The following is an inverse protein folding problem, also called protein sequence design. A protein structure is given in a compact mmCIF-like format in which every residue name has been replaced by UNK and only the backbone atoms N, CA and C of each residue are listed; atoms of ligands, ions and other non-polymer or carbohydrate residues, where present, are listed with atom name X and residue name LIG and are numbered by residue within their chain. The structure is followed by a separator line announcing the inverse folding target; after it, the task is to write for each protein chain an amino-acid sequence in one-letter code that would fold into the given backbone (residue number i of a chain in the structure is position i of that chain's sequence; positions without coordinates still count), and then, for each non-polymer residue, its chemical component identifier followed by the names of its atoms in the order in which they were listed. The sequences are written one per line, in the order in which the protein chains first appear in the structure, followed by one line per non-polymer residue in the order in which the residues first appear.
data_IF_722559450798
#
_entry.id   IF_722559450798
#
_cell.length_a   1.000
_cell.length_b   1.000
_cell.length_c   1.000
_cell.angle_alpha   90.00
_cell.angle_beta   90.00
_cell.angle_gamma   90.00
#
_symmetry.space_group_name_H-M   'P 1'
#
loop_
_entity.id
_entity.type
_entity.pdbx_description
1 polymer ?
#
# COMPACT_ATOMS: atom_id res chain seq x y z
N UNK A 1 -2.41 -11.37 -6.96
CA UNK A 1 -0.90 -11.05 -8.11
C UNK A 1 -0.98 -12.34 -8.43
N UNK A 2 -0.91 -13.44 -7.71
CA UNK A 2 -0.79 -15.02 -8.22
C UNK A 2 -1.50 -15.44 -9.07
N UNK A 3 -2.22 -15.07 -9.80
CA UNK A 3 -3.04 -15.41 -11.05
C UNK A 3 -2.14 -15.07 -12.13
N UNK A 4 -1.51 -13.69 -12.24
CA UNK A 4 -1.01 -13.13 -13.01
C UNK A 4 -1.59 -13.04 -14.32
N UNK A 5 -2.60 -12.94 -14.79
CA UNK A 5 -3.52 -12.16 -15.51
C UNK A 5 -4.70 -11.83 -14.93
N UNK A 6 -4.83 -11.00 -13.88
CA UNK A 6 -5.73 -9.53 -13.33
C UNK A 6 -4.85 -8.17 -12.77
N UNK A 7 -5.73 -7.45 -13.32
CA UNK A 7 -5.09 -6.22 -13.23
C UNK A 7 -5.32 -5.61 -11.55
N UNK A 8 -4.27 -4.90 -10.94
CA UNK A 8 -4.91 -5.11 -9.06
C UNK A 8 -3.90 -3.65 -9.22
N UNK A 9 -4.52 -2.99 -8.33
CA UNK A 9 -4.19 -1.51 -7.89
C UNK A 9 -4.07 -1.54 -6.47
N UNK A 10 -3.52 -0.64 -5.67
CA UNK A 10 -3.83 0.01 -4.33
C UNK A 10 -3.44 0.87 -4.44
N UNK A 11 -4.56 1.66 -4.02
CA UNK A 11 -4.71 3.19 -4.01
C UNK A 11 -4.76 3.79 -2.68
N UNK A 12 -4.49 5.59 -2.56
CA UNK A 12 -4.57 6.07 -1.57
C UNK A 12 -5.21 7.75 -2.22
N UNK A 13 -6.42 8.18 -2.09
CA UNK A 13 -6.29 9.87 -2.59
C UNK A 13 -5.83 10.88 -2.17
N UNK A 14 -5.58 10.70 -0.84
CA UNK A 14 -4.94 11.85 0.11
C UNK A 14 -3.55 11.47 -0.20
N UNK A 15 -3.13 10.31 -0.64
CA UNK A 15 -1.22 10.49 -0.56
C UNK A 15 -0.82 10.91 -2.14
N UNK A 16 -1.57 10.43 -3.27
CA UNK A 16 -1.26 10.64 -4.55
C UNK A 16 -2.68 10.01 -5.76
N UNK A 17 -2.97 11.55 -5.77
CA UNK A 17 -4.45 11.35 -6.40
C UNK A 17 -4.09 11.01 -8.52
N UNK A 18 -2.88 11.65 -8.47
CA UNK A 18 -2.25 11.50 -9.64
C UNK A 18 -2.08 9.79 -10.08
N UNK A 19 -1.77 9.32 -8.86
CA UNK A 19 -1.87 7.66 -9.34
C UNK A 19 -3.19 6.61 -9.01
N UNK A 20 -4.25 7.48 -8.15
CA UNK A 20 -5.60 6.92 -8.71
C UNK A 20 -6.13 7.17 -9.71
N UNK A 21 -6.17 8.13 -10.24
CA UNK A 21 -6.39 8.13 -11.81
C UNK A 21 -6.32 7.85 -12.39
N UNK A 22 -4.58 7.07 -12.90
CA UNK A 22 -4.41 5.98 -13.52
C UNK A 22 -4.40 4.95 -13.53
N UNK A 23 -4.64 4.38 -11.75
CA UNK A 23 -4.98 3.26 -11.67
C UNK A 23 -6.65 2.82 -12.25
N UNK A 24 -7.29 3.90 -11.69
CA UNK A 24 -8.87 3.89 -12.49
C UNK A 24 -8.65 3.45 -14.07
N UNK A 25 -8.13 4.45 -15.03
CA UNK A 25 -7.84 4.38 -16.11
C UNK A 25 -7.70 3.29 -16.87
N UNK A 26 -5.95 2.93 -16.13
CA UNK A 26 -5.71 0.87 -16.76
C UNK A 26 -6.44 0.15 -16.11
N UNK A 27 -6.89 0.14 -15.28
CA UNK A 27 -7.81 -0.40 -14.79
C UNK A 27 -9.25 -0.73 -15.68
N UNK A 28 -9.69 0.48 -15.93
CA UNK A 28 -11.01 0.44 -16.94
C UNK A 28 -10.34 -0.14 -18.34
N UNK A 29 -9.46 0.14 -18.72
CA UNK A 29 -9.04 0.09 -19.71
C UNK A 29 -8.20 -1.59 -20.47
N UNK A 30 -8.35 -2.20 -19.18
CA UNK A 30 -8.00 -3.70 -19.08
C UNK A 30 -8.75 -4.79 -19.59
N UNK A 31 -8.52 -5.31 -20.78
CA UNK A 31 -9.54 -6.72 -21.63
C UNK A 31 -9.93 -7.65 -20.54
N UNK A 32 -9.66 -7.32 -18.87
CA UNK A 32 -10.02 -8.47 -17.93
C UNK A 32 -10.23 -8.09 -16.88
N UNK A 33 -10.34 -8.85 -15.49
CA UNK A 33 -10.72 -8.55 -14.81
C UNK A 33 -9.60 -7.44 -14.10
N UNK A 34 -10.25 -6.46 -13.31
CA UNK A 34 -9.75 -5.27 -12.49
C UNK A 34 -10.07 -5.65 -11.05
N UNK A 35 -9.09 -5.27 -9.99
CA UNK A 35 -9.27 -4.89 -8.77
C UNK A 35 -8.71 -4.17 -7.88
N UNK A 36 -9.31 -2.53 -7.81
CA UNK A 36 -8.84 -1.71 -7.12
C UNK A 36 -8.92 -1.57 -5.64
N UNK A 37 -8.15 -1.27 -4.60
CA UNK A 37 -8.40 -1.62 -3.02
C UNK A 37 -7.65 0.00 -2.98
N UNK A 38 -8.94 0.76 -2.84
CA UNK A 38 -8.66 2.09 -2.33
C UNK A 38 -8.31 2.12 -0.30
N UNK A 39 -7.83 2.83 0.04
CA UNK A 39 -7.78 3.29 1.53
C UNK A 39 -8.77 4.33 1.82
N UNK A 40 -9.78 3.79 2.76
CA UNK A 40 -10.83 4.98 2.83
C UNK A 40 -10.55 4.96 4.72
N UNK A 41 -10.93 6.44 4.38
CA UNK A 41 -10.19 6.56 6.57
C UNK A 41 -12.03 7.03 6.85
N UNK A 42 -12.48 6.14 8.12
CA UNK A 42 -13.59 6.18 8.60
C UNK A 42 -13.89 7.05 9.88
N UNK A 43 -14.26 7.13 10.64
CA UNK A 43 -15.16 8.15 12.05
C UNK A 43 -14.45 6.69 12.85
N UNK A 44 -14.59 5.53 12.26
CA UNK A 44 -14.27 4.89 13.52
C UNK A 44 -12.57 3.90 13.37
N UNK A 45 -11.71 4.67 13.33
CA UNK A 45 -10.86 5.14 13.02
C UNK A 45 -10.59 6.00 14.22
N UNK A 46 -11.14 7.00 14.25
CA UNK A 46 -11.04 7.61 15.58
C UNK A 46 -10.24 9.13 15.90
N UNK A 47 -10.38 10.07 14.26
CA UNK A 47 -9.62 11.30 14.45
C UNK A 47 -10.26 11.86 13.82
N UNK A 48 -9.95 13.42 13.56
CA UNK A 48 -10.87 14.20 12.88
C UNK A 48 -10.52 14.31 11.11
N UNK A 49 -11.99 13.99 10.88
CA UNK A 49 -11.59 13.62 9.08
C UNK A 49 -11.71 14.43 8.37
N UNK A 50 -11.79 15.70 8.93
CA UNK A 50 -11.40 16.92 8.12
C UNK A 50 -9.80 16.93 7.73
N UNK A 51 -8.72 16.09 8.57
CA UNK A 51 -7.64 15.57 8.18
C UNK A 51 -6.97 14.35 7.78
N UNK A 52 -8.88 13.96 7.01
CA UNK A 52 -9.17 12.68 6.60
C UNK A 52 -7.33 12.30 5.19
N UNK A 53 -7.05 13.00 4.37
CA UNK A 53 -6.76 13.04 3.01
C UNK A 53 -5.17 13.01 3.54
N UNK A 54 -4.68 14.18 4.83
CA UNK A 54 -4.01 14.23 5.42
C UNK A 54 -2.92 12.78 5.93
N UNK A 55 -4.11 11.90 6.69
CA UNK A 55 -3.85 11.02 7.37
C UNK A 55 -3.68 9.44 6.75
N UNK A 56 -4.41 9.98 4.95
CA UNK A 56 -4.24 8.88 4.05
C UNK A 56 -2.63 9.06 3.92
N UNK A 57 -1.89 10.10 3.46
CA UNK A 57 -0.80 10.23 2.79
C UNK A 57 0.10 9.87 3.89
N UNK A 58 0.18 10.09 5.19
CA UNK A 58 0.76 9.75 6.92
C UNK A 58 0.84 8.14 6.32
N UNK A 59 -0.42 7.44 5.83
CA UNK A 59 -0.20 6.00 5.97
C UNK A 59 0.18 5.48 4.74
N UNK A 60 0.66 5.97 3.87
CA UNK A 60 1.46 5.50 2.87
C UNK A 60 2.89 5.37 3.09
N UNK A 61 3.39 7.07 3.41
CA UNK A 61 4.54 7.49 4.17
C UNK A 61 5.24 6.73 5.45
N UNK A 62 4.37 6.14 6.15
CA UNK A 62 4.45 5.30 7.10
C UNK A 62 5.48 3.66 6.86
N UNK A 63 4.67 3.33 5.18
CA UNK A 63 4.83 1.61 4.75
C UNK A 63 3.52 1.07 4.89
N UNK A 64 3.15 1.41 5.74
CA UNK A 64 1.45 0.92 6.14
C UNK A 64 0.25 0.37 5.60
N UNK A 65 0.16 1.95 4.42
CA UNK A 65 -0.44 1.14 2.81
C UNK A 65 0.53 1.69 1.57
N UNK A 66 1.47 0.57 1.35
CA UNK A 66 2.21 0.94 -0.06
C UNK A 66 1.12 0.75 -1.47
N UNK A 67 1.32 2.51 -2.16
CA UNK A 67 0.82 2.23 -3.38
C UNK A 67 1.46 1.30 -4.30
N UNK A 68 0.80 0.79 -5.35
CA UNK A 68 1.28 -0.71 -6.41
C UNK A 68 0.14 -0.21 -7.46
N UNK A 69 0.41 -0.76 -8.62
CA UNK A 69 0.02 -1.04 -9.75
C UNK A 69 0.35 -2.25 -10.59
N UNK A 70 -0.43 -3.55 -10.89
CA UNK A 70 -0.13 -4.50 -11.16
C UNK A 70 -0.72 -4.56 -12.41
N UNK A 71 0.43 -4.88 -13.79
CA UNK A 71 -0.53 -4.44 -15.17
C UNK A 71 -0.05 -6.30 -15.34
N UNK A 72 -1.35 -6.86 -15.90
CA UNK A 72 -0.30 -7.74 -17.28
C UNK A 72 0.31 -8.12 -17.92
N UNK A 73 -0.36 -6.42 -18.74
CA UNK A 73 0.29 -6.04 -20.09
C UNK A 73 1.45 -6.05 -20.44
N UNK A 74 2.17 -5.45 -19.78
CA UNK A 74 3.52 -5.32 -19.23
C UNK A 74 4.46 -6.11 -19.26
N UNK A 75 3.77 -7.74 -18.99
CA UNK A 75 5.09 -9.09 -19.25
C UNK A 75 4.85 -9.48 -21.05
N UNK A 76 4.29 -8.88 -21.75
CA UNK A 76 4.05 -8.76 -23.32
C UNK A 76 4.86 -8.12 -23.29
N UNK A 77 5.04 -6.97 -23.06
CA UNK A 77 6.55 -5.61 -23.40
C UNK A 77 8.04 -6.57 -22.51
N UNK A 78 7.83 -7.81 -22.07
CA UNK A 78 9.14 -7.74 -20.87
C UNK A 78 9.25 -6.76 -19.80
N UNK A 79 8.33 -6.08 -19.56
CA UNK A 79 8.66 -5.48 -18.54
C UNK A 79 8.14 -6.10 -17.13
N UNK A 80 8.38 -5.65 -16.14
CA UNK A 80 7.71 -5.97 -14.79
C UNK A 80 6.13 -5.65 -14.32
N UNK A 81 5.41 -6.49 -14.30
CA UNK A 81 4.35 -6.17 -14.58
C UNK A 81 3.89 -4.99 -12.66
N UNK A 82 4.58 -5.49 -12.13
CA UNK A 82 4.69 -4.56 -10.51
C UNK A 82 5.14 -3.43 -10.71
N UNK A 83 4.64 -1.99 -9.77
CA UNK A 83 4.91 -0.80 -10.48
C UNK A 83 4.56 -0.76 -9.28
N UNK A 84 6.02 -0.06 -8.43
CA UNK A 84 6.02 0.14 -6.75
C UNK A 84 5.63 1.55 -7.06
N UNK A 85 4.72 2.34 -6.47
CA UNK A 85 4.14 3.92 -7.08
C UNK A 85 4.43 4.46 -5.62
N UNK A 86 4.56 4.01 -4.44
CA UNK A 86 4.83 4.82 -3.17
C UNK A 86 6.46 4.60 -3.07
N UNK A 87 6.86 5.12 -2.36
CA UNK A 87 8.38 5.65 -1.91
C UNK A 87 8.75 4.96 -0.92
N UNK A 88 9.97 4.77 -0.30
CA UNK A 88 10.48 4.29 0.90
C UNK A 88 9.83 5.26 1.69
N UNK A 89 9.55 4.01 2.95
CA UNK A 89 8.62 4.85 4.45
C UNK A 89 9.88 6.27 5.07
N UNK A 90 8.84 6.95 5.33
CA UNK A 90 9.61 8.47 5.88
C UNK A 90 9.26 8.78 7.14
N UNK A 91 8.04 8.04 7.75
CA UNK A 91 7.54 8.38 8.88
C UNK A 91 7.58 7.32 9.45
N UNK A 92 7.48 7.00 11.08
CA UNK A 92 7.30 6.14 11.89
C UNK A 92 5.94 5.86 12.27
N UNK A 93 5.96 4.21 12.03
CA UNK A 93 4.40 3.66 11.88
C UNK A 93 3.53 3.73 13.53
N UNK A 94 4.39 4.17 14.50
CA UNK A 94 4.07 4.13 15.38
C UNK A 94 3.57 5.94 15.79
N UNK A 95 3.77 6.64 15.41
CA UNK A 95 3.33 8.32 15.33
C UNK A 95 2.03 7.83 14.20
N UNK A 96 1.79 7.38 13.38
CA UNK A 96 0.61 7.02 12.55
C UNK A 96 -0.23 6.52 13.09
N UNK A 97 0.36 5.55 14.06
CA UNK A 97 -0.80 4.51 14.22
C UNK A 97 -1.52 5.16 15.74
N UNK A 98 -0.58 5.92 16.88
CA UNK A 98 -1.21 6.53 17.45
C UNK A 98 -1.83 7.58 17.58
N UNK A 99 -1.87 8.25 16.20
CA UNK A 99 -2.49 9.30 15.62
C UNK A 99 -4.41 9.25 16.05
N UNK A 100 -4.66 7.87 15.70
CA UNK A 100 -5.74 7.44 15.62
C UNK A 100 -6.33 6.49 16.99
N UNK A 101 -7.57 6.88 17.73
CA UNK A 101 -8.15 6.86 18.55
C UNK A 101 -8.48 4.86 18.52
N UNK A 102 -8.62 4.00 17.41
CA UNK A 102 -8.50 2.33 17.80
C UNK A 102 -7.03 2.18 18.28
N UNK A 103 -5.83 2.99 17.76
CA UNK A 103 -5.19 1.78 18.68
C UNK A 103 -4.81 2.42 20.28
N UNK A 104 -4.79 3.86 20.01
CA UNK A 104 -4.92 4.80 21.31
C UNK A 104 -5.44 3.83 22.52
N UNK A 105 -6.70 3.50 22.18
CA UNK A 105 -7.68 3.00 23.30
C UNK A 105 -6.90 1.45 23.81
N UNK A 106 -6.33 0.91 22.61
CA UNK A 106 -5.66 -0.50 23.34
C UNK A 106 -4.44 -0.04 24.12
N UNK A 107 -3.70 0.69 24.02
CA UNK A 107 -2.84 1.47 24.72
C UNK A 107 -2.81 1.89 26.09
N UNK A 108 -4.20 2.67 26.25
CA UNK A 108 -4.82 2.76 27.87
C UNK A 108 -5.01 1.96 28.18
N UNK A 109 -5.95 0.95 27.63
CA UNK A 109 -6.19 -0.24 28.34
C UNK A 109 -5.67 -1.45 29.13
N UNK A 110 -4.57 -2.26 27.83
CA UNK A 110 -3.37 -3.22 27.98
C UNK A 110 -1.79 -2.23 27.38
N UNK A 111 -1.34 -1.21 28.15
CA UNK A 111 -0.58 -1.21 27.45
C UNK A 111 0.80 -1.54 27.52
N UNK A 112 1.31 -2.85 27.75
CA UNK A 112 2.61 -3.73 27.92
C UNK A 112 2.15 -4.33 26.51
N UNK A 113 0.60 -4.89 26.25
CA UNK A 113 0.09 -5.69 25.16
C UNK A 113 0.39 -4.58 24.16
N UNK A 114 -0.35 -3.61 23.88
CA UNK A 114 -0.10 -2.66 23.40
C UNK A 114 1.43 -2.15 22.65
N UNK A 115 2.35 -1.91 23.62
CA UNK A 115 3.44 -2.12 23.09
C UNK A 115 4.31 -3.21 22.18
N UNK A 116 3.71 -4.46 23.20
CA UNK A 116 4.09 -6.16 21.95
C UNK A 116 3.47 -5.98 20.46
N UNK A 117 2.40 -5.95 20.48
CA UNK A 117 1.42 -5.90 18.81
C UNK A 117 2.20 -4.58 18.36
N UNK A 118 2.33 -3.44 19.01
CA UNK A 118 2.65 -2.22 17.95
C UNK A 118 4.07 -2.89 17.30
N UNK A 119 5.35 -3.46 18.09
CA UNK A 119 6.44 -4.15 17.61
C UNK A 119 6.05 -5.30 16.13
N UNK A 120 5.31 -6.01 16.66
CA UNK A 120 4.92 -6.49 15.73
C UNK A 120 4.81 -6.31 14.51
N UNK A 121 3.05 -5.05 14.54
CA UNK A 121 2.95 -4.50 13.74
C UNK A 121 4.13 -3.47 12.78
N UNK A 122 5.31 -3.15 13.17
CA UNK A 122 6.10 -2.45 13.26
C UNK A 122 7.06 -3.34 12.10
N UNK A 123 7.05 -4.25 12.33
CA UNK A 123 8.28 -5.67 11.62
C UNK A 123 6.91 -5.69 10.38
N UNK A 124 6.01 -6.34 10.76
CA UNK A 124 5.07 -6.51 9.27
C UNK A 124 4.94 -5.14 8.56
N UNK A 125 4.71 -4.10 8.79
CA UNK A 125 4.84 -2.84 7.42
C UNK A 125 6.09 -2.70 6.94
N UNK A 126 7.23 -2.84 7.60
CA UNK A 126 8.67 -3.08 7.22
C UNK A 126 9.01 -4.22 6.10
N UNK A 127 8.51 -5.79 6.31
CA UNK A 127 8.30 -6.82 5.90
C UNK A 127 7.66 -6.55 4.55
N UNK A 128 6.46 -6.23 4.39
CA UNK A 128 5.46 -6.48 3.33
C UNK A 128 6.25 -5.25 2.53
N UNK A 129 6.45 -4.02 2.63
CA UNK A 129 7.05 -3.17 1.99
C UNK A 129 8.25 -3.53 1.11
N UNK A 130 9.21 -3.87 2.48
CA UNK A 130 10.65 -4.44 1.35
C UNK A 130 9.98 -5.73 0.65
N UNK A 131 9.63 -6.41 0.46
CA UNK A 131 8.78 -7.38 -0.26
C UNK A 131 8.26 -6.85 -1.47
N UNK A 132 7.85 -6.01 -1.42
CA UNK A 132 7.00 -5.41 -2.41
C UNK A 132 8.06 -4.55 -3.50
N UNK A 133 8.92 -4.14 -2.49
CA UNK A 133 10.15 -3.14 -3.16
C UNK A 133 11.01 -4.67 -4.13
N UNK A 134 11.40 -5.67 -3.81
CA UNK A 134 11.86 -6.52 -4.10
C UNK A 134 11.08 -7.04 -5.12
N UNK A 135 9.58 -6.89 -5.17
CA UNK A 135 9.25 -7.99 -6.46
C UNK A 135 9.21 -6.82 -7.57
N UNK A 136 9.47 -5.41 -7.11
CA UNK A 136 8.75 -4.75 -8.09
C UNK A 136 10.53 -4.04 -8.59
N UNK A 137 11.66 -4.80 -8.74
CA UNK A 137 12.73 -4.82 -8.59
C UNK A 137 13.49 -6.09 -9.94
N UNK A 138 12.49 -7.13 -9.33
CA UNK A 138 12.41 -8.19 -10.17
C UNK A 138 12.81 -8.06 -11.46
N UNK A 139 13.81 -8.74 -12.27
CA UNK A 139 13.89 -8.77 -13.96
C UNK A 139 12.55 -9.64 -14.54
N UNK A 140 12.06 -9.40 -15.16
CA UNK A 140 11.04 -9.75 -15.65
C UNK A 140 11.45 -10.28 -17.54
N UNK A 141 12.06 -11.66 -17.68
CA UNK A 141 12.13 -11.93 -19.23
C UNK A 141 12.99 -13.37 -19.07
N UNK A 142 12.52 -14.49 -20.06
CA UNK A 142 13.28 -15.21 -20.12
C UNK A 142 14.80 -14.15 -20.41
N UNK A 143 15.93 -14.74 -19.91
CA UNK A 143 17.15 -14.81 -20.64
C UNK A 143 16.91 -15.73 -21.56
N UNK A 144 17.13 -15.41 -22.50
CA UNK A 144 17.65 -16.30 -24.09
C UNK A 144 18.75 -17.25 -23.78
N UNK A 145 18.44 -18.31 -22.74
CA UNK A 145 19.50 -19.29 -22.84
C UNK A 145 20.00 -19.56 -24.85
N UNK A 146 21.19 -19.16 -24.69
CA UNK A 146 22.11 -19.07 -25.90
C UNK A 146 22.72 -20.89 -25.68
#
# INVERSE_FOLDING_TARGET
MTYGGIYVAKVAMGANPNQVVKAFVEAESYPGPSLIIAYSHCIAHGYNLVKGCEHQKQAVNTGHWPLYRFDPQLKEEGKNPLQLDSKAPTLDFEEYAYGENRYRTLKQSKPETAAQLLKLAKNDVAQRYALMEQLAKLPCGREQEE
#
